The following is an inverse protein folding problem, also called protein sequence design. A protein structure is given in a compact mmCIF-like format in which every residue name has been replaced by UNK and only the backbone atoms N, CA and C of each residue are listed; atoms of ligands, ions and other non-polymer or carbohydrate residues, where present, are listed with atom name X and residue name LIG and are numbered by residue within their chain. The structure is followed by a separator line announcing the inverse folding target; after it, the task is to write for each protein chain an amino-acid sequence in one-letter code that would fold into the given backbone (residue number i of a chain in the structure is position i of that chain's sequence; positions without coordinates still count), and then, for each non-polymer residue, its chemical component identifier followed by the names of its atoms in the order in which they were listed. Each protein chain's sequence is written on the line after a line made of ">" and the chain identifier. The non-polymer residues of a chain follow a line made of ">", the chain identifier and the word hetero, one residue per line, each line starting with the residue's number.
data_IF_731162741539
#
_entry.id   IF_731162741539
#
_cell.length_a   1.000
_cell.length_b   1.000
_cell.length_c   1.000
_cell.angle_alpha   90.00
_cell.angle_beta   90.00
_cell.angle_gamma   90.00
#
_symmetry.space_group_name_H-M   'P 1'
#
loop_
_entity.id
_entity.type
_entity.pdbx_description
1 polymer ?
#
# COMPACT_ATOMS: atom_id res chain seq x y z
N UNK A 1 5.10 -10.50 6.56
CA UNK A 1 3.80 -10.32 6.26
C UNK A 1 3.16 -11.48 7.11
N UNK A 2 4.19 -12.75 7.14
CA UNK A 2 3.94 -14.24 7.63
C UNK A 2 3.83 -13.73 9.54
N UNK A 3 4.31 -12.91 9.88
CA UNK A 3 4.00 -12.45 11.35
C UNK A 3 2.41 -12.08 11.89
N UNK A 4 1.43 -11.72 11.06
CA UNK A 4 0.40 -11.13 10.74
C UNK A 4 -0.56 -12.75 11.14
N UNK A 5 -0.11 -13.83 10.38
CA UNK A 5 -0.57 -14.67 10.57
C UNK A 5 -0.29 -15.93 11.64
N UNK A 6 0.61 -15.35 13.04
CA UNK A 6 0.92 -15.99 14.34
C UNK A 6 -1.08 -15.40 15.23
N UNK A 7 -1.29 -16.32 16.11
CA UNK A 7 -2.19 -16.49 17.16
C UNK A 7 -2.07 -15.09 17.71
N UNK A 8 -1.33 -13.97 17.99
CA UNK A 8 -1.69 -12.71 18.99
C UNK A 8 -1.93 -12.17 17.80
N UNK A 9 -2.33 -11.93 16.54
CA UNK A 9 -3.11 -10.88 15.60
C UNK A 9 -4.46 -11.50 15.46
N UNK A 10 -5.52 -12.32 16.09
CA UNK A 10 -6.60 -12.73 16.08
C UNK A 10 -7.06 -11.89 16.18
N UNK A 11 -8.53 -11.40 15.45
CA UNK A 11 -9.20 -9.97 15.43
C UNK A 11 -8.82 -8.64 15.66
N UNK A 12 -7.32 -8.66 15.65
CA UNK A 12 -6.13 -7.05 15.21
C UNK A 12 -6.34 -6.97 14.04
N UNK A 13 -6.39 -7.49 13.08
CA UNK A 13 -6.30 -6.68 11.86
C UNK A 13 -7.40 -6.49 10.92
N UNK A 14 -7.02 -5.05 10.57
CA UNK A 14 -7.75 -4.78 10.48
C UNK A 14 -7.66 -4.31 8.32
N UNK A 15 -8.42 -4.19 7.50
CA UNK A 15 -8.83 -4.08 6.56
C UNK A 15 -9.27 -3.48 5.59
N UNK A 16 -9.53 -2.70 4.16
CA UNK A 16 -10.65 -2.61 3.85
C UNK A 16 -11.40 -4.02 3.03
N UNK A 17 -12.77 -4.06 2.90
CA UNK A 17 -13.08 -5.50 2.23
C UNK A 17 -12.45 -5.26 0.65
N UNK A 18 -11.91 -6.61 0.57
CA UNK A 18 -10.61 -6.58 -0.90
C UNK A 18 -12.51 -7.27 -2.27
N UNK A 19 -13.47 -7.50 -1.31
CA UNK A 19 -14.77 -7.71 -2.62
C UNK A 19 -15.25 -6.18 -3.07
N UNK A 20 -15.16 -5.40 -2.03
CA UNK A 20 -15.70 -3.85 -2.12
C UNK A 20 -14.83 -3.18 -2.86
N UNK A 21 -13.27 -3.08 -3.31
CA UNK A 21 -12.40 -2.40 -3.41
C UNK A 21 -11.56 -2.99 -4.12
N UNK A 22 -11.40 -2.50 -5.60
CA UNK A 22 -10.30 -3.18 -6.73
C UNK A 22 -8.95 -3.24 -6.33
N UNK A 23 -8.48 -2.19 -5.83
CA UNK A 23 -7.29 -2.02 -5.45
C UNK A 23 -6.68 -3.34 -4.50
N UNK A 24 -7.68 -3.43 -3.37
CA UNK A 24 -7.53 -4.45 -1.97
C UNK A 24 -7.51 -5.67 -2.57
N UNK A 25 -8.57 -6.04 -3.47
CA UNK A 25 -9.07 -7.57 -4.46
C UNK A 25 -7.48 -7.60 -5.22
N UNK A 26 -6.94 -6.67 -5.82
CA UNK A 26 -6.16 -7.15 -6.81
C UNK A 26 -4.58 -7.53 -6.27
N UNK A 27 -4.56 -6.80 -4.85
CA UNK A 27 -2.97 -6.42 -3.97
C UNK A 27 -3.68 -8.41 -3.28
N UNK A 28 -4.63 -8.18 -3.01
CA UNK A 28 -4.96 -9.84 -2.40
C UNK A 28 -4.85 -10.84 -2.88
N UNK A 29 -5.14 -10.64 -4.97
CA UNK A 29 -5.27 -11.99 -5.97
C UNK A 29 -3.46 -11.91 -5.81
N UNK A 30 -2.96 -11.10 -5.81
CA UNK A 30 -1.71 -10.75 -6.38
C UNK A 30 -0.47 -11.93 -5.74
N UNK A 31 -0.80 -11.88 -4.69
CA UNK A 31 0.22 -12.94 -3.60
C UNK A 31 -0.31 -14.18 -4.03
N UNK A 32 -1.01 -14.72 -5.35
CA UNK A 32 -1.31 -16.37 -5.44
C UNK A 32 -0.86 -16.13 -7.02
N UNK A 33 -0.18 -14.99 -7.58
CA UNK A 33 0.27 -15.40 -8.91
C UNK A 33 1.38 -14.65 -9.58
N UNK A 34 1.93 -14.99 -10.62
CA UNK A 34 3.46 -14.60 -10.86
C UNK A 34 4.48 -14.98 -9.62
N UNK A 35 5.50 -14.46 -9.73
CA UNK A 35 6.72 -14.66 -8.79
C UNK A 35 6.33 -14.44 -7.07
N UNK A 36 5.47 -13.76 -6.82
CA UNK A 36 4.77 -13.58 -5.61
C UNK A 36 4.79 -14.71 -4.44
N UNK A 37 3.84 -15.95 -4.72
CA UNK A 37 3.99 -17.46 -4.17
C UNK A 37 5.39 -17.62 -3.89
N UNK A 38 6.35 -17.66 -4.49
CA UNK A 38 8.07 -17.68 -4.67
C UNK A 38 8.57 -16.78 -3.37
N UNK A 39 8.50 -15.42 -3.58
CA UNK A 39 8.96 -14.70 -2.58
C UNK A 39 8.22 -14.87 -1.17
N UNK A 40 6.95 -14.81 -1.11
CA UNK A 40 6.40 -15.54 0.21
C UNK A 40 6.58 -16.59 0.54
N UNK A 41 7.11 -17.64 0.19
CA UNK A 41 7.90 -18.76 0.40
C UNK A 41 9.10 -18.39 0.94
N UNK A 42 10.28 -17.82 0.31
CA UNK A 42 11.28 -17.13 1.29
C UNK A 42 11.52 -16.77 2.30
N UNK A 43 10.33 -15.31 2.29
CA UNK A 43 9.92 -14.69 3.58
C UNK A 43 9.75 -15.64 4.57
N UNK A 44 8.92 -16.81 4.54
CA UNK A 44 8.31 -17.68 5.52
C UNK A 44 9.83 -18.12 6.24
N UNK A 45 10.63 -18.77 4.88
CA UNK A 45 11.64 -19.24 5.31
C UNK A 45 12.45 -18.68 6.13
N UNK A 46 13.08 -17.38 5.45
CA UNK A 46 13.78 -16.48 6.34
C UNK A 46 13.38 -15.98 7.82
N UNK A 47 11.53 -16.65 8.03
CA UNK A 47 11.11 -15.60 9.56
C UNK A 47 11.63 -16.60 10.11
N UNK A 48 11.36 -18.15 9.69
CA UNK A 48 11.01 -18.95 10.66
C UNK A 48 11.86 -20.28 10.54
N UNK A 49 13.34 -20.05 9.71
CA UNK A 49 14.21 -21.18 9.56
C UNK A 49 14.42 -22.65 8.87
N UNK A 50 12.50 -22.33 8.37
CA UNK A 50 11.96 -23.96 7.63
C UNK A 50 11.20 -23.35 6.25
N UNK A 51 11.48 -24.84 5.49
CA UNK A 51 10.41 -24.91 4.53
C UNK A 51 8.91 -24.44 4.88
N UNK A 52 8.02 -23.61 3.80
CA UNK A 52 6.66 -23.64 3.78
C UNK A 52 6.22 -24.68 3.61
N UNK A 53 5.32 -25.00 4.92
CA UNK A 53 4.51 -26.74 4.45
C UNK A 53 2.84 -26.33 3.67
N UNK A 54 2.60 -26.43 2.92
CA UNK A 54 1.18 -25.73 2.21
C UNK A 54 -0.14 -27.10 2.47
N UNK A 55 -1.03 -26.68 3.71
CA UNK A 55 -1.86 -27.11 3.77
C UNK A 55 -2.80 -27.78 2.73
N UNK A 56 -3.68 -28.55 2.46
CA UNK A 56 -4.89 -29.49 2.01
C UNK A 56 -5.43 -27.99 1.35
N UNK A 57 -5.44 -28.11 -0.06
CA UNK A 57 -6.41 -27.26 -1.11
C UNK A 57 -5.85 -25.92 -1.44
N UNK A 58 -4.15 -25.72 -0.28
CA UNK A 58 -3.37 -24.57 -1.33
C UNK A 58 -2.55 -24.98 -1.93
N UNK A 59 -2.42 -24.42 -3.63
CA UNK A 59 -1.95 -24.34 -4.27
C UNK A 59 -0.13 -23.95 -4.76
N UNK A 60 -0.41 -23.32 -3.70
CA UNK A 60 1.23 -22.41 -3.35
C UNK A 60 1.00 -21.27 -2.07
N UNK A 61 1.96 -20.75 -1.79
CA UNK A 61 2.24 -19.91 -0.20
C UNK A 61 1.38 -18.13 -0.59
N UNK A 62 0.77 -18.14 -1.60
CA UNK A 62 -0.21 -17.21 -1.64
C UNK A 62 -1.24 -17.51 -1.04
N UNK A 63 -1.81 -18.93 -1.60
CA UNK A 63 -3.36 -19.24 -1.06
C UNK A 63 -2.91 -20.16 0.31
N UNK A 64 -1.73 -20.45 0.92
CA UNK A 64 -1.92 -20.84 1.95
C UNK A 64 -1.41 -19.57 2.89
N UNK A 65 -1.14 -18.10 2.71
CA UNK A 65 -0.79 -17.07 3.46
C UNK A 65 -2.35 -16.66 3.51
N UNK A 66 -2.68 -16.36 2.95
CA UNK A 66 -4.70 -15.89 2.91
C UNK A 66 -5.32 -16.99 3.65
N UNK A 67 -5.15 -17.99 3.82
CA UNK A 67 -5.86 -18.84 4.49
C UNK A 67 -5.21 -18.85 5.55
N UNK A 68 -4.31 -18.60 6.32
CA UNK A 68 -3.90 -18.59 7.49
C UNK A 68 -4.36 -17.24 7.95
N UNK A 69 -4.32 -15.84 7.19
CA UNK A 69 -4.77 -14.82 7.45
C UNK A 69 -6.34 -14.49 7.75
N UNK A 70 -7.21 -15.45 7.15
CA UNK A 70 -8.30 -15.27 7.01
C UNK A 70 -8.65 -15.93 8.83
N UNK A 71 -8.04 -16.82 8.80
CA UNK A 71 -8.00 -17.83 10.43
C UNK A 71 -7.59 -16.83 11.19
N UNK A 72 -6.86 -15.71 11.19
CA UNK A 72 -7.61 -14.70 12.17
C UNK A 72 -8.07 -13.86 12.12
N UNK A 73 -9.45 -14.19 11.59
CA UNK A 73 -10.44 -13.08 11.79
C UNK A 73 -10.35 -11.45 11.83
N UNK A 74 -9.76 -11.23 10.23
CA UNK A 74 -9.68 -9.93 9.89
C UNK A 74 -10.44 -9.26 9.99
N UNK A 75 -10.61 -8.29 10.75
CA UNK A 75 -11.45 -7.00 10.64
C UNK A 75 -11.86 -6.52 9.12
N UNK A 76 -12.92 -6.34 8.24
CA UNK A 76 -13.58 -5.25 7.67
C UNK A 76 -14.07 -4.00 7.67
N UNK A 77 -13.48 -2.68 7.18
CA UNK A 77 -14.30 -1.85 7.34
C UNK A 77 -14.87 -0.75 6.09
N UNK A 78 -15.08 -0.18 5.83
CA UNK A 78 -15.61 0.18 4.77
C UNK A 78 -14.24 1.35 3.94
N UNK A 79 -13.67 2.10 4.90
CA UNK A 79 -12.72 3.24 4.50
C UNK A 79 -11.07 2.92 4.91
N UNK A 80 -10.60 3.58 4.58
CA UNK A 80 -9.23 3.49 5.42
C UNK A 80 -8.87 4.58 6.60
N UNK A 81 -10.02 5.24 6.50
CA UNK A 81 -9.96 6.73 7.37
C UNK A 81 -10.44 5.90 8.51
N UNK A 82 -11.79 5.02 8.75
CA UNK A 82 -11.82 4.34 10.00
C UNK A 82 -10.90 2.92 10.26
N UNK A 83 -10.13 2.68 9.65
CA UNK A 83 -8.43 1.92 9.80
C UNK A 83 -7.25 2.83 10.40
N UNK A 84 -7.16 4.00 9.71
CA UNK A 84 -6.02 4.79 10.53
C UNK A 84 -6.23 5.30 11.75
N UNK A 85 -8.15 5.80 12.09
CA UNK A 85 -8.39 5.71 13.37
C UNK A 85 -8.70 4.86 14.83
N UNK A 86 -9.08 3.73 13.99
CA UNK A 86 -8.82 2.67 15.27
C UNK A 86 -7.51 1.98 15.85
N UNK A 87 -6.51 2.02 14.56
CA UNK A 87 -4.88 1.91 14.72
C UNK A 87 -4.04 3.15 15.60
N UNK A 88 -4.53 4.27 15.44
CA UNK A 88 -3.93 5.54 15.48
C UNK A 88 -4.28 6.11 16.83
N UNK A 89 -5.37 5.67 17.98
CA UNK A 89 -6.19 6.02 18.73
C UNK A 89 -5.56 6.24 19.33
N UNK A 90 -4.98 7.21 20.26
CA UNK A 90 -4.14 7.53 21.77
C UNK A 90 -4.79 6.70 22.75
N UNK A 91 -3.53 6.06 23.54
CA UNK A 91 -3.79 5.31 25.10
C UNK A 91 -4.33 3.90 24.62
N UNK A 92 -4.30 3.56 23.38
CA UNK A 92 -4.55 1.87 23.62
C UNK A 92 -3.69 0.86 24.02
N UNK A 93 -3.83 0.22 25.10
CA UNK A 93 -3.07 -1.03 25.40
C UNK A 93 -2.56 -1.77 24.40
N UNK A 94 -3.68 -2.15 23.79
CA UNK A 94 -3.76 -3.19 22.90
C UNK A 94 -3.99 -2.81 21.62
N UNK A 95 -3.20 -2.03 20.74
CA UNK A 95 -3.69 -1.46 19.37
C UNK A 95 -3.80 -2.25 18.24
N UNK A 96 -5.06 -2.61 17.51
CA UNK A 96 -4.66 -3.20 15.80
C UNK A 96 -3.48 -2.78 14.81
N UNK A 97 -3.49 -3.66 14.08
CA UNK A 97 -2.70 -3.47 13.08
C UNK A 97 -3.74 -3.33 11.58
N UNK A 98 -3.24 -2.24 10.71
CA UNK A 98 -4.12 -2.19 10.07
C UNK A 98 -3.25 -1.69 8.57
N UNK A 99 -4.25 -2.40 7.72
CA UNK A 99 -3.60 -1.80 5.72
C UNK A 99 -4.32 -1.09 5.72
N UNK A 100 -3.88 0.29 5.55
CA UNK A 100 -4.60 1.32 4.79
C UNK A 100 -3.73 2.09 3.99
N UNK A 101 -4.06 2.98 3.36
CA UNK A 101 -3.42 4.39 2.07
C UNK A 101 -2.44 4.69 2.93
N UNK A 102 -1.40 4.67 2.47
CA UNK A 102 -0.15 5.72 3.14
C UNK A 102 -0.26 6.85 3.32
N UNK A 103 -1.48 7.88 2.35
CA UNK A 103 -2.05 9.30 2.41
C UNK A 103 -2.49 9.29 3.97
N UNK A 104 -2.97 8.38 4.88
CA UNK A 104 -3.34 8.50 5.97
C UNK A 104 -2.23 9.23 7.09
N UNK A 105 -1.24 9.25 6.64
CA UNK A 105 0.26 9.60 7.82
C UNK A 105 0.11 10.87 7.59
N UNK A 106 -0.65 12.13 6.44
CA UNK A 106 -0.58 13.44 6.43
C UNK A 106 -1.55 13.65 7.44
N UNK A 107 -2.56 12.72 8.01
CA UNK A 107 -3.93 13.42 7.83
C UNK A 107 -3.63 12.83 10.14
N UNK A 108 -2.99 12.18 10.37
CA UNK A 108 -2.49 11.88 11.40
C UNK A 108 -2.51 12.98 12.41
N UNK A 109 -1.77 14.22 12.37
CA UNK A 109 -1.31 15.01 13.30
C UNK A 109 -2.51 15.53 12.98
N UNK A 110 -3.47 16.16 12.43
CA UNK A 110 -4.66 16.64 12.46
C UNK A 110 -5.91 16.55 13.22
N UNK A 111 -5.80 15.03 13.30
CA UNK A 111 -6.60 14.02 13.81
C UNK A 111 -6.26 13.45 15.43
N UNK A 112 -5.19 14.31 15.93
CA UNK A 112 -4.32 13.27 17.29
C UNK A 112 -3.92 11.47 16.84
N UNK A 113 -3.83 11.28 15.84
CA UNK A 113 -3.52 9.73 15.77
C UNK A 113 -2.24 9.46 15.91
N UNK A 114 -1.96 8.73 16.63
CA UNK A 114 -0.51 7.91 16.58
C UNK A 114 -0.04 6.54 15.86
N UNK A 115 0.03 6.86 15.02
CA UNK A 115 0.79 5.61 14.48
C UNK A 115 2.08 5.75 13.33
N UNK A 116 2.74 4.55 13.51
CA UNK A 116 3.69 4.37 11.88
C UNK A 116 3.70 3.39 11.92
N UNK A 117 4.20 3.95 10.19
CA UNK A 117 4.10 2.66 9.25
C UNK A 117 5.42 1.47 9.49
N UNK A 118 4.56 0.22 9.33
CA UNK A 118 5.56 -0.87 9.46
C UNK A 118 6.38 -1.49 8.15
N UNK A 119 7.46 -1.58 7.57
CA UNK A 119 7.95 -2.75 6.66
C UNK A 119 7.37 -3.73 7.11
N UNK A 120 7.27 -4.33 6.02
CA UNK A 120 6.59 -5.85 6.21
C UNK A 120 7.84 -6.78 4.97
N UNK A 121 7.86 -7.88 4.74
CA UNK A 121 8.40 -8.88 3.83
C UNK A 121 7.82 -9.66 3.87
N UNK A 122 7.97 -9.92 2.65
CA UNK A 122 8.15 -9.24 1.08
C UNK A 122 7.66 -8.29 1.10
N UNK A 123 6.29 -7.47 1.06
CA UNK A 123 5.91 -6.62 0.60
C UNK A 123 4.92 -5.98 1.88
N UNK A 124 4.88 -4.82 2.33
CA UNK A 124 4.29 -3.59 2.46
C UNK A 124 2.99 -3.61 2.14
N UNK A 125 2.97 -3.38 0.83
CA UNK A 125 1.75 -3.26 0.28
C UNK A 125 1.86 -2.69 -1.63
N UNK A 126 0.93 -2.58 -2.55
CA UNK A 126 1.06 -2.37 -3.52
C UNK A 126 1.53 -0.33 -3.93
N UNK A 127 2.09 -0.02 -4.68
CA UNK A 127 2.39 2.01 -5.05
C UNK A 127 0.97 1.57 -5.97
N UNK A 128 0.59 3.16 -5.41
CA UNK A 128 -0.97 3.44 -6.13
C UNK A 128 -0.22 4.69 -6.65
N UNK A 129 -0.01 4.36 -8.39
CA UNK A 129 0.15 5.38 -9.33
C UNK A 129 -0.89 6.04 -9.67
N UNK A 130 -0.92 7.60 -9.64
CA UNK A 130 -1.94 8.31 -9.37
C UNK A 130 -1.54 8.75 -11.26
N UNK A 131 -2.25 8.43 -12.48
CA UNK A 131 -2.25 9.01 -13.44
C UNK A 131 -2.91 10.31 -14.00
N UNK A 132 -2.65 10.61 -15.05
CA UNK A 132 -3.31 12.17 -15.84
C UNK A 132 -3.33 11.84 -17.12
N UNK A 133 -4.67 12.25 -17.63
CA UNK A 133 -4.81 11.77 -19.27
C UNK A 133 -5.19 12.98 -19.57
N UNK A 134 -5.52 12.79 -21.41
CA UNK A 134 -6.10 13.76 -21.72
C UNK A 134 -7.34 12.81 -22.43
N UNK A 135 -8.43 13.50 -22.34
CA UNK A 135 -10.17 12.57 -22.42
C UNK A 135 -9.66 12.68 -23.97
N UNK A 136 -10.02 11.78 -25.20
CA UNK A 136 -10.48 11.96 -26.17
C UNK A 136 -11.64 12.55 -25.91
N UNK A 137 -11.69 13.24 -27.26
CA UNK A 137 -12.48 14.38 -28.15
C UNK A 137 -12.42 15.84 -26.61
N UNK A 138 -11.77 15.86 -25.81
CA UNK A 138 -11.43 17.22 -25.27
C UNK A 138 -11.65 18.10 -26.17
N UNK A 139 -12.01 19.40 -25.48
CA UNK A 139 -12.37 20.40 -26.31
C UNK A 139 -10.89 21.39 -26.76
N UNK A 140 -10.13 21.25 -25.47
CA UNK A 140 -8.85 22.47 -25.12
C UNK A 140 -8.36 21.37 -24.80
N UNK A 141 -7.46 20.28 -25.66
CA UNK A 141 -6.30 19.53 -25.59
C UNK A 141 -5.38 20.03 -25.15
N UNK A 142 -4.65 21.30 -25.60
CA UNK A 142 -3.62 22.10 -25.24
C UNK A 142 -3.59 22.59 -24.26
N UNK A 143 -5.08 22.92 -23.38
CA UNK A 143 -5.06 23.55 -22.35
C UNK A 143 -4.53 22.24 -21.15
N UNK A 144 -5.51 21.52 -21.28
CA UNK A 144 -5.62 20.05 -20.94
C UNK A 144 -3.79 20.00 -20.35
N UNK A 145 -2.99 19.53 -21.63
CA UNK A 145 -1.60 19.22 -21.89
C UNK A 145 -0.98 20.45 -20.88
N UNK A 146 -1.34 21.71 -21.13
CA UNK A 146 -0.42 22.64 -20.14
C UNK A 146 -0.77 22.31 -18.64
N UNK A 147 -1.92 22.06 -18.29
CA UNK A 147 -2.20 21.82 -16.72
C UNK A 147 -1.34 20.68 -16.25
N UNK A 148 -1.66 19.37 -16.95
CA UNK A 148 -0.76 18.08 -16.76
C UNK A 148 0.79 18.41 -16.35
N UNK A 149 1.54 19.22 -17.57
CA UNK A 149 2.75 19.78 -17.21
C UNK A 149 2.45 20.85 -16.10
N UNK A 150 1.89 21.23 -15.78
CA UNK A 150 1.81 22.05 -14.76
C UNK A 150 2.23 21.19 -13.34
N UNK A 151 1.12 20.65 -13.23
CA UNK A 151 0.83 20.14 -11.88
C UNK A 151 2.17 18.53 -12.21
N UNK A 152 2.48 18.19 -12.98
CA UNK A 152 3.35 17.28 -12.72
C UNK A 152 5.04 18.13 -12.54
N UNK A 153 4.99 19.36 -12.66
CA UNK A 153 5.84 20.37 -12.74
C UNK A 153 7.23 20.62 -13.67
N UNK A 154 7.35 21.46 -13.86
CA UNK A 154 8.52 22.27 -15.23
C UNK A 154 9.71 21.26 -15.39
N UNK A 155 9.77 21.41 -16.56
CA UNK A 155 11.28 20.93 -16.81
C UNK A 155 12.04 21.85 -16.88
N UNK A 156 12.35 22.93 -16.33
CA UNK A 156 12.64 24.04 -15.87
C UNK A 156 13.13 24.13 -14.39
N UNK A 157 13.08 23.35 -13.85
CA UNK A 157 13.18 23.32 -11.91
C UNK A 157 11.42 23.85 -11.58
N UNK A 158 10.35 24.50 -12.43
CA UNK A 158 8.99 24.77 -11.62
C UNK A 158 8.55 23.89 -10.69
N UNK A 159 8.29 23.59 -9.52
CA UNK A 159 7.75 22.35 -9.03
C UNK A 159 6.68 22.98 -8.59
N UNK A 160 6.23 24.66 -8.41
CA UNK A 160 5.29 24.80 -8.05
C UNK A 160 3.89 24.62 -8.32
N UNK A 161 3.20 23.82 -9.18
CA UNK A 161 1.91 22.88 -9.70
C UNK A 161 2.05 21.67 -8.91
N UNK A 162 3.05 21.19 -8.70
CA UNK A 162 2.94 19.51 -8.09
C UNK A 162 2.81 19.86 -6.62
N UNK A 163 3.55 21.22 -5.84
CA UNK A 163 4.01 21.21 -4.34
C UNK A 163 2.40 21.30 -4.05
N UNK A 164 1.55 20.97 -3.88
CA UNK A 164 0.07 20.28 -3.33
C UNK A 164 0.02 19.01 -3.37
N UNK A 165 0.93 18.04 -4.20
CA UNK A 165 0.66 16.77 -4.33
C UNK A 165 1.74 16.40 -3.45
N UNK A 166 2.97 16.91 -3.39
CA UNK A 166 4.34 16.70 -2.22
C UNK A 166 3.88 16.56 -0.84
N UNK A 167 3.50 15.81 -0.20
CA UNK A 167 2.78 15.48 0.73
C UNK A 167 3.17 14.53 1.97
N UNK A 168 2.95 14.30 2.93
CA UNK A 168 3.30 12.95 3.38
C UNK A 168 2.53 11.59 3.54
N UNK A 169 3.19 10.62 2.81
CA UNK A 169 2.26 9.45 2.45
C UNK A 169 2.25 9.18 1.44
N UNK A 170 2.70 10.24 0.22
CA UNK A 170 2.85 10.28 -1.35
C UNK A 170 4.10 10.24 -1.61
N UNK A 171 4.33 10.38 -2.65
CA UNK A 171 6.10 10.18 -3.38
C UNK A 171 6.37 10.61 -4.27
N UNK A 172 6.58 11.71 -5.28
CA UNK A 172 7.15 11.97 -6.17
C UNK A 172 7.32 10.82 -7.13
N UNK A 173 6.81 10.98 -8.42
CA UNK A 173 7.17 9.92 -9.74
C UNK A 173 8.53 10.83 -10.35
N UNK A 174 9.20 11.65 -9.86
CA UNK A 174 9.68 12.31 -10.80
C UNK A 174 11.02 12.26 -9.76
N UNK A 175 12.33 11.74 -9.98
CA UNK A 175 13.72 11.94 -9.39
C UNK A 175 14.39 12.96 -8.94
N UNK A 176 13.86 14.34 -9.54
CA UNK A 176 14.41 15.43 -8.98
C UNK A 176 13.56 16.53 -8.64
N UNK A 177 12.27 15.97 -7.83
CA UNK A 177 11.19 16.54 -7.06
C UNK A 177 11.63 15.40 -5.36
N UNK A 178 12.27 16.08 -4.34
CA UNK A 178 12.73 15.64 -3.10
C UNK A 178 11.24 15.01 -2.18
N UNK A 179 11.08 13.72 -1.63
CA UNK A 179 9.88 14.00 -0.84
C UNK A 179 9.64 14.84 0.10
N UNK A 180 8.41 14.69 0.52
CA UNK A 180 7.98 15.44 1.91
C UNK A 180 8.69 15.71 2.92
N UNK A 181 9.69 16.15 3.57
CA UNK A 181 10.03 16.12 4.59
C UNK A 181 9.38 15.00 6.07
N UNK A 182 10.27 13.98 6.32
CA UNK A 182 9.54 13.12 7.39
C UNK A 182 9.42 11.77 6.66
N UNK A 183 9.00 11.76 5.01
CA UNK A 183 8.56 11.10 4.46
C UNK A 183 10.01 9.97 4.10
N UNK A 184 9.84 8.70 4.66
CA UNK A 184 10.59 7.52 4.37
C UNK A 184 10.67 7.35 2.79
N UNK A 185 11.90 7.43 2.57
CA UNK A 185 12.44 6.88 1.13
C UNK A 185 11.93 5.81 0.22
N UNK A 186 10.80 5.97 -0.76
CA UNK A 186 10.16 4.98 -1.39
C UNK A 186 11.30 3.53 -1.98
N UNK A 187 12.30 3.89 -2.32
CA UNK A 187 13.36 2.79 -2.25
C UNK A 187 13.63 2.24 -0.96
N UNK A 188 13.32 2.55 0.44
CA UNK A 188 13.16 1.87 1.48
C UNK A 188 12.21 0.82 1.92
N UNK A 189 10.95 0.92 1.30
CA UNK A 189 10.09 0.54 1.15
C UNK A 189 9.33 -0.98 0.61
N UNK A 190 9.44 -2.21 1.23
CA UNK A 190 9.05 -2.64 0.63
C UNK A 190 7.36 -2.97 -0.16
N UNK A 191 7.48 -3.02 -1.17
CA UNK A 191 6.13 -2.91 -2.36
C UNK A 191 6.48 -3.94 -3.32
N UNK A 192 5.21 -4.66 -3.77
CA UNK A 192 5.28 -5.60 -4.59
C UNK A 192 5.51 -4.97 -6.01
N UNK A 193 6.89 -5.88 -7.28
CA UNK A 193 6.89 -5.32 -7.95
C UNK A 193 5.68 -4.65 -8.49
N UNK A 194 6.13 -3.68 -9.73
CA UNK A 194 5.24 -2.52 -10.55
C UNK A 194 6.17 -2.38 -12.32
N UNK A 195 5.01 -3.15 -12.65
CA UNK A 195 6.22 -2.89 -13.98
C UNK A 195 4.29 -2.09 -14.62
N UNK A 196 5.03 -0.68 -14.94
CA UNK A 196 4.79 0.99 -15.62
C UNK A 196 3.74 0.10 -16.74
N UNK A 197 4.53 -1.01 -17.41
CA UNK A 197 4.44 -1.07 -18.82
C UNK A 197 3.06 -1.96 -18.65
N UNK A 198 2.69 -2.97 -17.73
CA UNK A 198 1.65 -3.84 -17.66
C UNK A 198 0.34 -2.89 -17.51
N UNK A 199 0.21 -1.80 -17.48
CA UNK A 199 -1.13 -0.27 -17.39
C UNK A 199 -1.55 -0.46 -18.50
N UNK A 200 -0.88 -0.53 -19.58
CA UNK A 200 -1.56 -0.33 -20.91
C UNK A 200 -2.30 -1.56 -21.88
#
# INVERSE_FOLDING_TARGET
>A
IWQLTEPQWKGKIMMQNPLDNLSWGSWITGFCVGEEPNRLAEAYKALYGEELKLSDGCENAGYEFLKRLHANEPIFTASSDAIAEAVGTPGQQDPPVGFCASSKLRKAADNGWVFAPVNLEPDTGIPAVNTLYVVEGCEHPAAAKLLIRFMMGGIDGDTSGYKPFNTLGGWPVRDDIEPTEGSTPFSEINVAPFDANEIY
#
